data_IF_355185200203
#
_entry.id   IF_355185200203
#
_cell.length_a   1.000
_cell.length_b   1.000
_cell.length_c   1.000
_cell.angle_alpha   90.00
_cell.angle_beta   90.00
_cell.angle_gamma   90.00
#
_symmetry.space_group_name_H-M   'P 1'
#
loop_
_entity.id
_entity.type
_entity.pdbx_description
1 polymer ?
#
# COMPACT_ATOMS: atom_id res chain seq x y z
N UNK A 1 -19.79 17.63 6.90
CA UNK A 1 -19.26 17.02 7.98
C UNK A 1 -18.38 15.58 8.09
N UNK A 2 -17.09 16.24 8.72
CA UNK A 2 -16.31 14.61 8.72
C UNK A 2 -17.31 13.72 9.49
N UNK A 3 -16.73 12.21 9.01
CA UNK A 3 -17.28 11.28 9.35
C UNK A 3 -17.04 11.23 11.09
N UNK A 4 -17.25 10.26 11.79
CA UNK A 4 -16.45 9.45 12.81
C UNK A 4 -15.93 8.54 12.17
N UNK A 5 -14.89 8.56 13.32
CA UNK A 5 -14.11 7.10 12.77
C UNK A 5 -15.16 5.68 13.09
N UNK A 6 -15.92 5.89 14.18
CA UNK A 6 -16.46 4.66 14.17
C UNK A 6 -17.32 4.45 13.15
N UNK A 7 -17.82 5.18 12.61
CA UNK A 7 -18.54 5.48 11.15
C UNK A 7 -18.12 4.77 9.67
N UNK A 8 -16.63 5.41 10.00
CA UNK A 8 -16.11 4.78 8.53
C UNK A 8 -15.10 3.83 8.58
N UNK A 9 -15.31 3.07 10.21
CA UNK A 9 -15.01 2.28 10.74
C UNK A 9 -16.07 0.84 10.49
N UNK A 10 -17.67 1.29 10.96
CA UNK A 10 -18.19 0.43 10.67
C UNK A 10 -19.10 -0.22 9.36
N UNK A 11 -19.22 0.81 8.52
CA UNK A 11 -19.32 1.09 7.31
C UNK A 11 -18.35 0.13 6.00
N UNK A 12 -16.65 0.20 6.99
CA UNK A 12 -16.17 -0.37 6.00
C UNK A 12 -16.06 -2.17 6.09
N UNK A 13 -16.35 -2.44 7.54
CA UNK A 13 -16.15 -3.69 8.00
C UNK A 13 -17.55 -4.47 7.73
N UNK A 14 -18.95 -3.30 7.74
CA UNK A 14 -20.01 -3.98 6.75
C UNK A 14 -20.13 -4.45 5.42
N UNK A 15 -19.26 -3.72 5.02
CA UNK A 15 -18.82 -3.84 3.35
C UNK A 15 -17.91 -4.91 3.15
N UNK A 16 -16.71 -5.31 4.01
CA UNK A 16 -15.76 -6.41 4.08
C UNK A 16 -16.70 -7.22 4.31
N UNK A 17 -17.91 -7.42 5.11
CA UNK A 17 -18.55 -8.87 5.65
C UNK A 17 -19.29 -9.37 4.31
N UNK A 18 -19.55 -8.04 3.75
CA UNK A 18 -20.95 -8.45 2.57
C UNK A 18 -20.10 -9.03 1.44
N UNK A 19 -19.02 -8.37 0.95
CA UNK A 19 -17.96 -9.09 -0.11
C UNK A 19 -17.76 -10.31 0.44
N UNK A 20 -17.14 -10.83 1.21
CA UNK A 20 -17.18 -11.89 2.05
C UNK A 20 -17.94 -12.87 2.46
N UNK A 21 -19.10 -12.40 2.19
CA UNK A 21 -20.38 -13.31 2.41
C UNK A 21 -20.15 -14.21 3.94
N UNK A 22 -19.73 -13.05 5.00
CA UNK A 22 -19.68 -13.91 6.29
C UNK A 22 -20.42 -12.87 7.40
N UNK A 23 -21.10 -14.06 8.17
CA UNK A 23 -21.88 -13.29 9.04
C UNK A 23 -21.26 -13.01 10.41
N UNK A 24 -22.21 -12.74 11.53
CA UNK A 24 -21.27 -12.20 12.67
C UNK A 24 -20.54 -13.36 13.64
N UNK A 25 -21.28 -14.50 13.07
CA UNK A 25 -21.07 -15.68 14.31
C UNK A 25 -20.30 -16.10 12.75
N UNK A 26 -19.81 -16.13 12.17
CA UNK A 26 -18.66 -16.69 11.06
C UNK A 26 -17.30 -16.24 11.43
N UNK A 27 -18.11 -14.48 11.76
CA UNK A 27 -16.39 -14.50 11.81
C UNK A 27 -15.86 -14.40 13.23
N UNK A 28 -16.65 -14.60 14.20
CA UNK A 28 -16.43 -14.78 15.92
C UNK A 28 -15.90 -16.49 15.57
N UNK A 29 -16.02 -17.44 14.80
CA UNK A 29 -15.33 -18.34 14.62
C UNK A 29 -14.04 -18.39 13.61
N UNK A 30 -14.37 -17.55 12.87
CA UNK A 30 -12.59 -17.11 12.02
C UNK A 30 -11.53 -16.27 13.43
N UNK A 31 -12.30 -15.68 14.27
CA UNK A 31 -10.84 -15.38 15.19
C UNK A 31 -11.34 -15.90 16.25
N UNK A 32 -11.68 -17.48 15.85
CA UNK A 32 -11.22 -18.48 17.66
C UNK A 32 -11.54 -17.76 18.92
N UNK A 33 -13.26 -17.16 18.79
CA UNK A 33 -13.63 -16.43 19.76
C UNK A 33 -12.95 -15.07 20.50
N UNK A 34 -12.06 -14.61 20.13
CA UNK A 34 -11.36 -13.59 20.26
C UNK A 34 -12.37 -12.48 20.04
N UNK A 35 -13.24 -12.22 19.34
CA UNK A 35 -14.47 -11.41 18.62
C UNK A 35 -15.80 -11.83 18.67
N UNK A 36 -16.71 -11.57 19.99
CA UNK A 36 -17.84 -11.91 19.95
C UNK A 36 -18.63 -11.34 18.68
N UNK A 37 -19.95 -12.30 18.47
CA UNK A 37 -21.12 -11.95 17.56
C UNK A 37 -21.25 -10.48 17.84
N UNK A 38 -21.48 -10.26 19.47
CA UNK A 38 -22.02 -8.97 19.65
C UNK A 38 -21.33 -7.88 20.03
N UNK A 39 -19.81 -7.97 19.64
CA UNK A 39 -18.70 -6.85 19.71
C UNK A 39 -18.70 -6.67 17.87
N UNK A 40 -18.94 -7.47 17.10
CA UNK A 40 -18.97 -7.41 16.01
C UNK A 40 -20.07 -6.11 15.48
N UNK A 41 -21.17 -6.61 15.48
CA UNK A 41 -22.50 -6.17 15.42
C UNK A 41 -22.03 -4.48 16.00
N UNK A 42 -21.45 -4.64 17.24
CA UNK A 42 -21.95 -2.96 17.51
C UNK A 42 -20.78 -2.32 16.41
N UNK A 43 -19.74 -2.83 16.03
CA UNK A 43 -18.87 -2.46 15.04
C UNK A 43 -19.32 -1.89 14.18
N UNK A 44 -20.02 -3.04 13.62
CA UNK A 44 -20.63 -2.57 12.19
C UNK A 44 -21.79 -1.41 12.45
N UNK A 45 -22.31 -1.00 13.86
CA UNK A 45 -23.55 -0.57 13.44
C UNK A 45 -23.03 1.32 14.75
N UNK A 46 -21.74 1.16 14.73
CA UNK A 46 -20.89 2.04 14.31
C UNK A 46 -21.63 2.60 16.09
N UNK A 47 -22.19 1.47 17.31
CA UNK A 47 -22.90 1.76 17.95
C UNK A 47 -21.21 1.89 19.55
N UNK A 48 -21.32 2.82 19.76
CA UNK A 48 -20.43 2.84 20.69
C UNK A 48 -18.77 3.14 20.39
N UNK A 49 -17.82 3.24 21.68
CA UNK A 49 -16.47 3.22 20.97
C UNK A 49 -16.19 1.66 20.81
N UNK A 50 -15.93 1.20 19.91
CA UNK A 50 -15.18 -0.07 19.72
C UNK A 50 -13.46 -0.24 20.14
N UNK A 51 -13.56 -1.11 21.20
CA UNK A 51 -11.99 -1.03 21.79
C UNK A 51 -11.07 -1.06 20.27
N UNK A 52 -9.90 -0.75 20.35
CA UNK A 52 -8.82 -0.95 19.38
C UNK A 52 -8.72 -2.22 19.44
N UNK A 53 -8.61 -2.91 20.52
CA UNK A 53 -8.15 -4.56 19.98
C UNK A 53 -8.91 -5.42 18.88
N UNK A 54 -10.57 -4.68 19.34
CA UNK A 54 -11.62 -5.40 18.51
C UNK A 54 -11.39 -5.28 17.21
N UNK A 55 -11.35 -3.93 16.81
CA UNK A 55 -11.27 -3.43 15.19
C UNK A 55 -9.65 -4.33 15.16
N UNK A 56 -8.65 -3.86 15.32
CA UNK A 56 -7.42 -4.95 15.07
C UNK A 56 -7.55 -6.55 15.19
N UNK A 57 -8.63 -6.88 15.67
CA UNK A 57 -8.68 -8.69 15.10
C UNK A 57 -9.54 -8.82 14.15
N UNK A 58 -10.84 -7.57 13.65
CA UNK A 58 -11.52 -7.75 12.49
C UNK A 58 -10.42 -7.41 11.24
N UNK A 59 -9.80 -6.70 11.31
CA UNK A 59 -8.47 -6.21 10.43
C UNK A 59 -7.75 -7.56 9.96
N UNK A 60 -7.05 -8.30 11.25
CA UNK A 60 -6.31 -9.35 11.05
C UNK A 60 -7.57 -10.39 10.65
N UNK A 61 -8.67 -10.37 10.63
CA UNK A 61 -9.99 -11.53 10.34
C UNK A 61 -9.87 -11.73 8.95
N UNK A 62 -9.35 -10.56 8.06
CA UNK A 62 -9.84 -10.34 6.82
C UNK A 62 -8.11 -10.10 5.93
N UNK A 63 -7.03 -9.96 7.29
CA UNK A 63 -6.04 -9.93 6.42
C UNK A 63 -5.39 -8.79 6.41
N UNK A 64 -5.73 -8.18 6.63
CA UNK A 64 -5.55 -6.46 6.77
C UNK A 64 -4.94 -5.80 7.75
N UNK A 65 -4.34 -5.01 7.74
CA UNK A 65 -3.84 -3.89 8.73
C UNK A 65 -4.83 -2.99 9.23
N UNK A 66 -4.45 -2.18 10.99
CA UNK A 66 -5.66 -1.71 11.25
C UNK A 66 -6.00 -0.36 10.86
N UNK A 67 -5.04 0.38 10.22
CA UNK A 67 -5.53 1.27 9.73
C UNK A 67 -5.77 1.71 8.28
N UNK A 68 -6.04 0.14 7.48
CA UNK A 68 -6.62 0.35 6.57
C UNK A 68 -8.22 0.45 6.65
N UNK A 69 -8.50 -0.20 7.79
CA UNK A 69 -10.27 0.07 8.21
C UNK A 69 -10.69 1.12 8.81
N UNK A 70 -9.77 2.26 8.31
CA UNK A 70 -9.94 4.21 8.63
C UNK A 70 -10.30 4.65 7.34
N UNK A 71 -9.54 3.84 6.36
CA UNK A 71 -9.74 5.20 5.10
C UNK A 71 -10.91 4.80 4.65
N UNK A 72 -11.44 6.09 4.51
CA UNK A 72 -13.14 6.11 3.59
C UNK A 72 -13.25 5.76 2.60
N UNK A 73 -14.36 5.04 2.43
CA UNK A 73 -14.73 4.58 1.07
C UNK A 73 -13.53 3.20 0.48
N UNK A 74 -13.38 1.88 1.90
CA UNK A 74 -12.76 1.52 1.58
C UNK A 74 -13.42 -0.18 0.41
N UNK A 75 -12.57 -0.14 -0.74
CA UNK A 75 -13.09 -0.98 -1.57
C UNK A 75 -12.02 -2.65 -1.16
N UNK A 76 -13.35 -3.52 -0.89
CA UNK A 76 -12.71 -4.69 -1.05
C UNK A 76 -12.17 -5.77 -1.95
N UNK A 77 -12.43 -4.73 -3.15
CA UNK A 77 -11.63 -5.17 -4.31
C UNK A 77 -10.61 -4.48 -4.96
N UNK A 78 -10.10 -3.46 -4.00
CA UNK A 78 -8.77 -2.46 -3.66
C UNK A 78 -8.52 -2.02 -2.87
N UNK A 79 -7.53 -2.76 -2.13
CA UNK A 79 -7.54 -2.59 -0.59
C UNK A 79 -6.04 -1.70 -0.59
N UNK A 80 -6.15 -0.80 0.45
CA UNK A 80 -4.82 0.20 0.52
C UNK A 80 -3.68 -0.20 0.90
N UNK A 81 -2.86 -0.41 0.50
CA UNK A 81 -1.44 -0.64 0.79
C UNK A 81 -0.50 0.55 1.06
N UNK A 82 0.47 0.53 2.00
CA UNK A 82 1.83 1.13 2.84
C UNK A 82 2.39 0.73 1.19
N UNK A 83 2.61 1.24 0.19
CA UNK A 83 4.19 0.33 -0.16
C UNK A 83 3.86 -0.13 -2.00
N UNK A 84 2.39 0.14 -1.75
CA UNK A 84 2.10 0.08 -3.70
C UNK A 84 1.47 1.54 -4.45
N UNK A 85 1.72 2.30 -3.98
CA UNK A 85 2.09 3.62 -4.87
C UNK A 85 2.78 3.51 -6.01
N UNK A 86 3.25 2.26 -6.95
CA UNK A 86 3.12 2.38 -8.12
C UNK A 86 2.56 3.58 -8.79
N UNK A 87 1.87 4.62 -8.14
CA UNK A 87 0.49 4.88 -8.58
C UNK A 87 0.72 6.53 -8.67
N UNK A 88 1.50 7.44 -7.85
CA UNK A 88 1.63 8.41 -7.66
C UNK A 88 3.27 9.11 -7.80
N UNK A 89 4.19 8.27 -8.59
CA UNK A 89 5.01 9.23 -9.37
C UNK A 89 5.33 8.31 -11.00
N UNK A 90 3.98 8.07 -11.37
CA UNK A 90 3.81 7.96 -12.76
C UNK A 90 3.75 9.30 -13.11
N UNK A 91 4.53 10.85 -13.37
CA UNK A 91 4.28 11.52 -14.09
C UNK A 91 4.61 10.73 -15.26
N UNK A 92 3.51 10.73 -16.21
CA UNK A 92 3.04 10.06 -17.33
C UNK A 92 4.57 9.57 -17.84
N UNK A 93 4.68 8.32 -17.90
CA UNK A 93 6.08 8.41 -18.26
C UNK A 93 6.28 8.40 -20.21
N UNK A 94 7.34 9.32 -20.51
CA UNK A 94 7.60 9.67 -22.24
C UNK A 94 6.99 8.05 -22.97
N UNK A 95 6.58 8.45 -23.84
CA UNK A 95 6.67 7.15 -25.04
C UNK A 95 7.96 6.82 -25.29
N UNK A 96 9.00 7.14 -25.12
CA UNK A 96 10.55 6.84 -24.78
C UNK A 96 10.64 5.98 -23.30
N UNK A 97 9.97 6.13 -22.27
CA UNK A 97 10.81 5.96 -20.87
C UNK A 97 9.92 4.21 -21.21
N UNK A 98 8.57 4.75 -21.54
CA UNK A 98 7.34 3.08 -21.45
C UNK A 98 8.37 2.21 -22.59
N UNK A 99 8.56 2.31 -23.47
CA UNK A 99 9.57 1.55 -24.63
C UNK A 99 10.17 1.24 -24.14
N UNK A 100 11.73 2.04 -23.42
CA UNK A 100 13.13 1.00 -22.72
C UNK A 100 12.51 0.01 -21.61
N UNK A 101 11.17 0.48 -21.00
CA UNK A 101 10.94 -0.73 -19.60
C UNK A 101 10.12 -1.56 -20.24
N UNK A 102 9.60 -1.55 -21.41
CA UNK A 102 9.00 -2.43 -22.14
C UNK A 102 10.38 -3.82 -22.81
N UNK A 103 11.14 -3.27 -23.09
CA UNK A 103 12.14 -3.46 -24.15
C UNK A 103 13.39 -4.37 -22.83
N UNK A 104 13.01 -3.68 -22.05
CA UNK A 104 14.24 -4.35 -21.00
C UNK A 104 13.62 -5.54 -20.52
N UNK A 105 11.80 -5.18 -20.07
CA UNK A 105 11.27 -6.62 -19.50
C UNK A 105 11.25 -7.76 -20.54
N UNK A 106 11.31 -7.58 -21.78
CA UNK A 106 11.42 -8.46 -23.34
C UNK A 106 13.03 -9.29 -22.75
N UNK A 107 14.04 -8.79 -22.01
CA UNK A 107 14.76 -9.46 -21.70
C UNK A 107 15.15 -10.27 -21.23
N UNK A 108 16.57 -11.57 -21.64
CA UNK A 108 16.61 -13.01 -20.46
C UNK A 108 17.55 -11.95 -19.21
N UNK A 109 16.78 -12.54 -17.88
CA UNK A 109 17.73 -12.15 -16.44
C UNK A 109 19.05 -11.97 -16.89
N UNK A 110 20.01 -13.08 -17.04
CA UNK A 110 21.43 -12.46 -17.79
C UNK A 110 21.60 -11.43 -18.54
N UNK A 111 21.31 -10.60 -19.51
CA UNK A 111 20.84 -9.30 -20.55
C UNK A 111 20.77 -8.74 -19.34
N UNK A 112 19.21 -8.62 -18.87
CA UNK A 112 18.79 -6.97 -17.85
C UNK A 112 19.54 -7.30 -16.42
N UNK A 113 20.21 -8.17 -16.03
CA UNK A 113 21.77 -7.82 -15.12
C UNK A 113 23.02 -7.06 -15.36
N UNK A 114 23.17 -7.55 -16.89
CA UNK A 114 24.26 -6.55 -17.53
C UNK A 114 24.09 -5.25 -18.02
N UNK A 115 22.83 -5.16 -18.21
CA UNK A 115 22.27 -3.94 -18.48
C UNK A 115 22.33 -3.19 -17.25
N UNK A 116 21.98 -3.56 -15.82
CA UNK A 116 21.84 -2.37 -14.67
C UNK A 116 23.09 -2.12 -14.15
N UNK A 117 24.12 -3.14 -14.45
CA UNK A 117 25.73 -3.05 -14.14
C UNK A 117 26.00 -1.90 -15.01
N UNK A 118 25.48 -1.65 -16.61
CA UNK A 118 26.36 -1.00 -16.91
C UNK A 118 25.79 0.70 -16.75
N UNK A 119 24.53 0.31 -16.20
CA UNK A 119 24.09 1.61 -15.91
C UNK A 119 24.24 2.15 -14.09
N UNK A 120 24.42 1.27 -13.70
CA UNK A 120 25.47 1.84 -12.62
C UNK A 120 26.88 2.70 -12.70
N UNK A 121 27.77 1.65 -13.69
CA UNK A 121 29.47 2.43 -13.78
C UNK A 121 28.47 3.46 -14.74
N UNK A 122 27.69 3.71 -15.67
CA UNK A 122 27.86 5.56 -16.02
C UNK A 122 27.32 6.06 -15.41
N UNK A 123 26.56 5.76 -14.25
CA UNK A 123 25.89 6.66 -13.44
C UNK A 123 27.37 7.00 -11.88
N UNK A 124 27.89 5.94 -11.67
CA UNK A 124 29.11 6.63 -11.08
C UNK A 124 30.40 7.49 -11.54
N UNK A 125 30.28 7.03 -13.14
CA UNK A 125 31.22 7.90 -13.89
C UNK A 125 30.59 9.08 -14.21
N UNK A 126 29.36 9.39 -14.52
CA UNK A 126 28.83 10.59 -14.39
C UNK A 126 28.91 11.38 -12.78
N UNK A 127 28.53 10.68 -11.59
CA UNK A 127 29.26 11.63 -10.56
C UNK A 127 30.26 11.87 -9.96
N UNK A 128 30.95 11.41 -10.64
CA UNK A 128 32.77 11.55 -10.59
C UNK A 128 33.24 12.93 -11.29
N UNK A 129 32.42 13.05 -12.61
CA UNK A 129 32.79 14.02 -13.93
C UNK A 129 32.26 15.31 -12.88
N UNK A 130 31.20 15.19 -12.42
CA UNK A 130 30.04 16.41 -11.59
C UNK A 130 30.95 16.73 -10.27
N UNK A 131 31.81 15.78 -10.03
CA UNK A 131 32.62 16.51 -8.44
C UNK A 131 33.86 16.98 -9.09
N UNK A 132 34.67 16.57 -9.65
CA UNK A 132 35.62 17.36 -10.46
C UNK A 132 35.48 18.52 -11.19
N UNK A 133 34.34 18.44 -11.99
CA UNK A 133 33.67 20.55 -12.35
C UNK A 133 33.78 20.73 -11.15
N UNK A 134 33.47 20.72 -9.59
CA UNK A 134 33.06 21.41 -8.52
C UNK A 134 34.27 21.80 -8.22
N UNK A 135 35.40 21.09 -7.84
CA UNK A 135 36.73 21.04 -7.44
C UNK A 135 37.54 21.85 -8.41
N UNK A 136 37.29 22.10 -9.58
CA UNK A 136 38.25 23.17 -10.52
C UNK A 136 37.99 24.27 -10.54
N UNK A 137 36.42 24.39 -10.25
CA UNK A 137 35.77 25.79 -10.07
C UNK A 137 36.19 26.52 -8.68
N UNK A 138 36.42 25.48 -7.45
CA UNK A 138 37.14 26.46 -5.88
C UNK A 138 38.15 26.83 -6.08
N UNK A 139 39.27 26.54 -7.35
CA UNK A 139 40.74 26.59 -7.40
C UNK A 139 40.99 27.70 -8.21
N UNK A 140 39.81 28.82 -8.83
CA UNK A 140 40.13 29.99 -9.31
C UNK A 140 39.21 30.69 -8.75
N UNK A 141 39.54 31.35 -7.23
CA UNK A 141 39.01 32.54 -6.64
C UNK A 141 39.85 33.11 -6.23
#
# INVERSE_FOLDING_TARGET
MAKKATEIVGANVDQLMRSAGLSNAALEKKTNGRLTRSTVDRVRRAEGSAGVESVAEIARAFGLDLWQLFVEGLDPARLPSLGQDDGEVTSALSEEEQALILTFRSLNPAFQQLVLNDIDRYAEAERQTVLKKGESSKRRA
#
